data_IF_435053405294
#
_entry.id   IF_435053405294
#
_cell.length_a   1.000
_cell.length_b   1.000
_cell.length_c   1.000
_cell.angle_alpha   90.00
_cell.angle_beta   90.00
_cell.angle_gamma   90.00
#
_symmetry.space_group_name_H-M   'P 1'
#
loop_
_entity.id
_entity.type
_entity.pdbx_description
1 polymer ?
#
# COMPACT_ATOMS: atom_id res chain seq x y z
N UNK A 1 38.68 -8.66 -17.70
CA UNK A 1 37.39 -9.23 -16.97
C UNK A 1 36.30 -8.20 -17.64
N UNK A 2 35.10 -8.25 -17.61
CA UNK A 2 34.17 -7.75 -18.00
C UNK A 2 33.55 -7.36 -16.95
N UNK A 3 33.64 -5.90 -16.86
CA UNK A 3 33.04 -4.81 -15.94
C UNK A 3 33.55 -2.84 -16.52
N UNK A 4 31.75 -2.62 -16.17
CA UNK A 4 31.92 -1.55 -17.29
C UNK A 4 32.19 -0.37 -16.34
N UNK A 5 32.14 -0.67 -14.52
CA UNK A 5 32.46 0.30 -13.13
C UNK A 5 33.53 1.07 -13.39
N UNK A 6 34.58 0.77 -14.22
CA UNK A 6 35.94 1.40 -14.83
C UNK A 6 35.62 3.03 -15.02
N UNK A 7 34.34 2.96 -15.37
CA UNK A 7 33.82 4.45 -16.21
C UNK A 7 33.52 5.07 -15.06
N UNK A 8 32.45 4.60 -14.26
CA UNK A 8 32.07 5.27 -13.23
C UNK A 8 32.83 5.83 -12.42
N UNK A 9 34.62 5.19 -12.28
CA UNK A 9 35.60 5.83 -11.37
C UNK A 9 35.78 7.40 -11.38
N UNK A 10 35.64 7.68 -12.20
CA UNK A 10 36.01 9.47 -12.47
C UNK A 10 34.92 10.01 -12.73
N UNK A 11 33.73 10.26 -12.55
CA UNK A 11 31.86 10.71 -12.64
C UNK A 11 32.11 11.41 -11.23
N UNK A 12 31.56 12.34 -11.40
CA UNK A 12 30.65 12.65 -9.95
C UNK A 12 29.20 12.29 -9.49
N UNK A 13 29.39 11.61 -8.73
CA UNK A 13 27.75 10.73 -8.22
C UNK A 13 26.16 11.59 -8.48
N UNK A 14 26.86 13.27 -8.17
CA UNK A 14 25.62 13.84 -8.16
C UNK A 14 24.89 14.33 -9.69
N UNK A 15 25.81 14.22 -10.64
CA UNK A 15 24.84 13.97 -12.33
C UNK A 15 25.79 13.49 -13.23
N UNK A 16 25.80 12.24 -13.15
CA UNK A 16 26.08 11.20 -14.06
C UNK A 16 25.59 11.67 -15.80
N UNK A 17 26.78 11.47 -16.57
CA UNK A 17 26.22 11.99 -17.91
C UNK A 17 25.35 10.93 -18.43
N UNK A 18 24.26 11.14 -18.72
CA UNK A 18 23.05 10.21 -19.78
C UNK A 18 24.06 9.58 -21.21
N UNK A 19 24.55 10.38 -21.71
CA UNK A 19 25.57 9.80 -23.12
C UNK A 19 26.40 8.82 -22.83
N UNK A 20 27.15 8.75 -21.45
CA UNK A 20 27.74 7.63 -21.00
C UNK A 20 27.10 6.20 -21.18
N UNK A 21 25.74 6.81 -20.12
CA UNK A 21 25.05 5.56 -20.40
C UNK A 21 24.02 4.91 -21.79
N UNK A 22 23.89 5.92 -22.61
CA UNK A 22 23.01 5.57 -23.90
C UNK A 22 24.15 5.27 -24.80
N UNK A 23 25.17 5.37 -24.74
CA UNK A 23 26.46 5.62 -25.89
C UNK A 23 27.52 4.91 -25.72
N UNK A 24 27.99 3.89 -24.49
CA UNK A 24 29.00 3.07 -23.92
C UNK A 24 28.30 2.15 -22.92
N UNK A 25 27.72 2.60 -21.98
CA UNK A 25 27.27 1.20 -21.05
C UNK A 25 26.29 0.20 -21.74
N UNK A 26 24.66 0.76 -21.93
CA UNK A 26 24.26 -0.02 -22.70
C UNK A 26 24.62 -1.12 -23.57
N UNK A 27 25.12 -0.37 -24.77
CA UNK A 27 25.65 -0.81 -26.23
C UNK A 27 26.69 -2.12 -25.77
N UNK A 28 27.50 -1.88 -24.61
CA UNK A 28 28.76 -2.67 -24.38
C UNK A 28 28.21 -4.18 -23.66
N UNK A 29 27.30 -3.72 -23.12
CA UNK A 29 26.53 -4.88 -22.24
C UNK A 29 25.83 -6.03 -23.05
N UNK A 30 25.08 -5.07 -24.11
CA UNK A 30 24.60 -5.49 -24.75
C UNK A 30 25.36 -6.18 -26.63
N UNK A 31 26.37 -6.27 -26.23
CA UNK A 31 27.37 -6.84 -27.50
C UNK A 31 27.67 -8.73 -27.07
N UNK A 32 27.24 -9.35 -27.73
CA UNK A 32 26.96 -10.64 -27.31
C UNK A 32 28.52 -11.53 -28.05
N UNK A 33 29.15 -10.73 -28.96
CA UNK A 33 30.45 -11.30 -28.85
C UNK A 33 32.07 -11.47 -28.37
N UNK A 34 31.76 -11.24 -26.50
CA UNK A 34 32.78 -11.46 -25.82
C UNK A 34 32.45 -12.82 -25.34
N UNK A 35 33.50 -13.49 -24.48
CA UNK A 35 33.35 -14.81 -23.90
C UNK A 35 32.50 -14.50 -22.66
N UNK A 36 32.37 -13.32 -22.55
CA UNK A 36 31.17 -12.76 -20.86
C UNK A 36 30.24 -12.28 -21.33
N UNK A 37 29.05 -12.07 -22.20
CA UNK A 37 27.97 -11.60 -22.76
C UNK A 37 27.04 -10.86 -21.33
N UNK A 38 26.94 -9.50 -21.14
CA UNK A 38 26.40 -8.92 -20.25
C UNK A 38 27.41 -9.08 -18.78
N UNK A 39 28.72 -9.17 -19.00
CA UNK A 39 29.55 -9.58 -17.44
C UNK A 39 28.40 -9.58 -17.19
N UNK A 40 27.82 -10.82 -16.82
CA UNK A 40 27.05 -12.30 -15.63
C UNK A 40 28.01 -12.64 -15.28
N UNK A 41 29.34 -13.46 -15.49
CA UNK A 41 30.32 -14.11 -14.92
C UNK A 41 31.13 -13.24 -13.95
N UNK A 42 31.16 -11.79 -13.88
CA UNK A 42 32.15 -10.77 -13.46
C UNK A 42 31.50 -10.46 -11.76
N UNK A 43 30.40 -11.33 -11.72
CA UNK A 43 29.23 -10.76 -10.18
C UNK A 43 29.34 -12.61 -9.76
N UNK A 44 29.23 -12.58 -8.41
CA UNK A 44 28.51 -13.70 -7.64
C UNK A 44 27.08 -12.91 -7.35
N UNK A 45 26.94 -11.98 -7.49
CA UNK A 45 25.18 -12.11 -6.66
C UNK A 45 24.58 -10.71 -7.50
N UNK A 46 23.22 -9.84 -7.13
CA UNK A 46 22.53 -9.34 -8.26
C UNK A 46 23.46 -7.95 -7.55
N UNK A 47 23.47 -7.70 -6.53
CA UNK A 47 23.70 -6.38 -5.66
C UNK A 47 25.51 -5.88 -6.80
N UNK A 48 25.90 -7.08 -6.59
CA UNK A 48 27.54 -7.27 -7.07
C UNK A 48 27.91 -6.91 -8.46
N UNK A 49 26.84 -7.09 -9.35
CA UNK A 49 26.69 -6.84 -10.99
C UNK A 49 26.79 -5.86 -10.85
N UNK A 50 25.20 -5.47 -10.41
CA UNK A 50 25.03 -3.80 -10.58
C UNK A 50 25.57 -2.98 -10.12
N UNK A 51 26.20 -2.92 -8.94
CA UNK A 51 27.61 -1.96 -8.81
C UNK A 51 28.68 -2.06 -9.86
N UNK A 52 28.99 -3.51 -9.93
CA UNK A 52 30.15 -3.31 -10.89
C UNK A 52 30.39 -3.08 -12.79
N UNK A 53 28.81 -3.23 -13.12
CA UNK A 53 27.88 -2.64 -14.37
C UNK A 53 27.63 -1.41 -14.35
N UNK A 54 27.40 -0.79 -13.42
CA UNK A 54 26.25 0.35 -13.60
C UNK A 54 26.58 1.23 -12.91
N UNK A 55 27.07 0.95 -11.41
CA UNK A 55 27.77 1.79 -10.54
C UNK A 55 26.48 3.20 -10.41
N UNK A 56 27.03 4.31 -10.64
CA UNK A 56 26.26 5.97 -10.46
C UNK A 56 25.22 5.73 -11.51
N UNK A 57 25.51 5.11 -12.73
CA UNK A 57 24.52 4.55 -14.01
C UNK A 57 23.49 3.98 -13.49
N UNK A 58 23.42 3.08 -12.36
CA UNK A 58 22.39 2.15 -11.88
C UNK A 58 20.79 2.95 -11.99
N UNK A 59 20.66 3.93 -12.13
CA UNK A 59 19.14 4.60 -12.21
C UNK A 59 18.89 5.05 -13.00
N UNK A 60 19.20 4.99 -14.47
CA UNK A 60 19.19 5.19 -15.64
C UNK A 60 18.31 3.63 -16.72
N UNK A 61 18.68 2.73 -16.22
CA UNK A 61 18.18 1.50 -16.85
C UNK A 61 16.46 0.94 -16.40
N UNK A 62 15.67 1.32 -16.75
CA UNK A 62 14.32 0.38 -16.33
C UNK A 62 14.54 -0.76 -15.85
N UNK A 63 13.21 -1.30 -14.52
CA UNK A 63 14.00 -2.52 -13.56
C UNK A 63 14.10 -3.76 -14.73
N UNK A 64 13.05 -3.16 -15.82
CA UNK A 64 12.98 -4.58 -17.07
C UNK A 64 14.23 -4.72 -17.87
N UNK A 65 15.04 -3.63 -17.92
CA UNK A 65 16.23 -3.29 -18.29
C UNK A 65 17.49 -4.16 -18.51
N UNK A 66 17.03 -4.46 -16.56
CA UNK A 66 18.18 -5.31 -15.89
C UNK A 66 18.08 -6.85 -15.87
N UNK A 67 16.48 -6.98 -15.78
CA UNK A 67 16.10 -8.78 -16.03
C UNK A 67 16.55 -9.17 -17.57
N UNK A 68 16.50 -7.92 -18.51
CA UNK A 68 16.76 -8.14 -19.75
C UNK A 68 18.54 -8.49 -20.25
N UNK A 69 18.97 -7.70 -19.54
CA UNK A 69 20.54 -7.72 -19.78
C UNK A 69 20.50 -9.33 -18.60
N UNK A 70 20.70 -9.21 -17.23
CA UNK A 70 20.92 -10.09 -16.75
C UNK A 70 19.54 -10.89 -16.46
N UNK A 71 19.26 -12.30 -17.10
CA UNK A 71 18.62 -13.65 -16.66
C UNK A 71 18.32 -14.28 -15.05
N UNK A 72 19.70 -14.01 -14.61
CA UNK A 72 19.48 -14.08 -12.78
C UNK A 72 19.61 -13.06 -11.83
N UNK A 73 19.10 -12.19 -12.83
CA UNK A 73 19.06 -10.57 -11.54
C UNK A 73 17.73 -10.79 -10.81
N UNK A 74 18.07 -10.75 -9.21
CA UNK A 74 17.35 -10.73 -8.67
C UNK A 74 16.76 -8.98 -8.30
N UNK A 75 15.87 -8.67 -8.46
CA UNK A 75 15.11 -7.31 -7.90
C UNK A 75 14.97 -6.92 -6.48
N UNK A 76 14.61 -8.37 -5.86
CA UNK A 76 14.63 -8.17 -4.40
C UNK A 76 15.29 -7.86 -3.46
N UNK A 77 16.73 -8.51 -4.06
CA UNK A 77 17.81 -8.55 -3.72
C UNK A 77 18.65 -7.21 -3.52
N UNK A 78 18.21 -6.42 -4.10
CA UNK A 78 19.14 -4.95 -4.79
C UNK A 78 17.69 -3.56 -4.33
N UNK A 79 16.78 -4.26 -3.23
CA UNK A 79 16.01 -2.80 -3.18
C UNK A 79 16.62 -1.31 -2.47
N UNK A 80 17.47 -1.97 -2.12
CA UNK A 80 18.46 -0.55 -1.03
C UNK A 80 19.10 0.57 -2.45
N UNK A 81 19.61 0.13 -3.80
CA UNK A 81 20.11 0.06 -4.69
C UNK A 81 19.42 0.81 -6.22
N UNK A 82 18.02 0.31 -6.23
CA UNK A 82 17.70 0.88 -6.69
C UNK A 82 16.70 2.36 -6.82
N UNK A 83 16.70 3.05 -7.90
CA UNK A 83 15.84 4.37 -7.83
C UNK A 83 14.29 4.22 -7.54
N UNK A 84 13.80 5.26 -7.07
CA UNK A 84 12.67 5.28 -6.66
C UNK A 84 11.67 4.95 -8.26
N UNK A 85 11.91 5.20 -8.98
CA UNK A 85 11.12 5.15 -10.46
C UNK A 85 11.10 3.70 -10.39
N UNK A 86 12.36 2.84 -9.88
CA UNK A 86 12.64 1.24 -10.94
C UNK A 86 11.86 0.15 -9.62
N UNK A 87 11.66 0.73 -8.17
CA UNK A 87 11.00 0.20 -7.20
C UNK A 87 9.64 0.27 -7.43
N UNK A 88 9.14 1.47 -8.18
CA UNK A 88 7.69 1.70 -8.74
C UNK A 88 7.33 0.91 -9.61
N UNK A 89 8.11 0.70 -10.57
CA UNK A 89 8.44 -0.49 -11.92
C UNK A 89 8.26 -1.77 -11.21
N UNK A 90 9.04 -2.41 -10.31
CA UNK A 90 8.66 -3.82 -10.00
C UNK A 90 7.54 -3.66 -9.09
N UNK A 91 6.87 -2.51 -8.78
CA UNK A 91 5.36 -2.93 -8.46
C UNK A 91 4.15 -3.32 -9.07
N UNK A 92 4.42 -2.39 -10.35
CA UNK A 92 3.38 -2.50 -11.91
C UNK A 92 3.93 -3.51 -12.97
N UNK A 93 5.15 -3.56 -12.92
CA UNK A 93 5.52 -4.10 -14.37
C UNK A 93 5.35 -5.67 -14.51
N UNK A 94 5.25 -6.26 -15.63
CA UNK A 94 5.37 -7.69 -15.67
C UNK A 94 6.90 -8.01 -15.56
N UNK A 95 7.47 -8.69 -14.39
CA UNK A 95 8.85 -9.17 -13.93
C UNK A 95 9.07 -11.14 -14.97
N UNK A 96 10.05 -11.32 -14.89
CA UNK A 96 10.43 -12.81 -14.97
C UNK A 96 9.76 -13.52 -13.65
N UNK A 97 9.41 -14.46 -13.32
CA UNK A 97 9.01 -15.17 -12.59
C UNK A 97 10.27 -16.85 -12.26
N UNK A 98 10.53 -16.66 -11.17
CA UNK A 98 10.15 -16.75 -9.70
C UNK A 98 10.88 -15.52 -9.22
N UNK A 99 10.45 -15.12 -8.38
CA UNK A 99 9.52 -15.01 -7.43
C UNK A 99 8.05 -14.17 -8.28
N UNK A 100 6.73 -14.49 -7.86
CA UNK A 100 5.55 -14.39 -8.40
C UNK A 100 5.00 -12.79 -7.96
N UNK A 101 4.27 -12.34 -8.89
CA UNK A 101 3.61 -11.16 -8.72
C UNK A 101 3.84 -10.30 -7.71
N UNK A 102 2.64 -11.69 -6.96
CA UNK A 102 2.12 -10.99 -5.58
C UNK A 102 3.68 -11.03 -4.33
N UNK A 103 4.10 -11.67 -4.64
CA UNK A 103 5.50 -12.09 -3.51
C UNK A 103 6.34 -10.88 -4.01
N UNK A 104 6.29 -9.93 -5.08
CA UNK A 104 6.96 -9.16 -4.87
C UNK A 104 6.82 -7.71 -4.40
N UNK A 105 5.26 -7.64 -4.65
CA UNK A 105 4.50 -6.59 -4.59
C UNK A 105 4.58 -6.62 -2.77
N UNK A 106 4.18 -7.70 -2.08
CA UNK A 106 4.50 -7.66 -0.70
C UNK A 106 5.78 -7.41 -0.11
N UNK A 107 6.73 -7.88 -0.37
CA UNK A 107 8.39 -8.09 -0.29
C UNK A 107 8.98 -6.24 -0.66
N UNK A 108 8.30 -6.03 -1.49
CA UNK A 108 8.49 -3.88 -1.64
C UNK A 108 7.86 -3.15 -0.87
N UNK A 109 6.97 -3.50 -0.40
CA UNK A 109 6.09 -2.70 0.83
C UNK A 109 6.37 -3.48 2.06
N UNK A 110 7.19 -4.70 2.50
CA UNK A 110 7.44 -4.72 3.43
C UNK A 110 9.23 -3.76 3.41
N UNK A 111 9.91 -3.68 2.52
CA UNK A 111 11.18 -2.79 2.86
C UNK A 111 10.52 -1.24 2.67
N UNK A 112 9.67 -0.94 2.04
CA UNK A 112 8.59 0.41 1.96
C UNK A 112 8.45 0.67 3.38
N UNK A 113 7.92 0.07 4.55
CA UNK A 113 6.89 0.56 5.32
C UNK A 113 7.77 -0.34 6.49
N UNK A 114 9.12 -0.85 6.54
CA UNK A 114 10.08 -1.53 7.52
C UNK A 114 10.71 0.48 7.80
N UNK A 115 11.37 0.62 7.08
CA UNK A 115 12.19 2.28 7.08
C UNK A 115 11.37 3.57 6.10
N UNK A 116 10.34 3.89 6.22
CA UNK A 116 9.76 4.58 5.27
C UNK A 116 10.34 5.58 4.83
N UNK A 117 11.26 6.37 5.32
CA UNK A 117 12.03 7.49 5.29
C UNK A 117 13.31 7.13 4.43
N UNK A 118 14.03 6.18 4.66
CA UNK A 118 15.38 5.94 4.22
C UNK A 118 14.93 4.50 3.03
N UNK A 119 13.74 4.22 2.65
CA UNK A 119 13.16 3.65 1.49
C UNK A 119 13.06 4.80 0.24
N UNK A 120 12.74 5.98 0.53
CA UNK A 120 12.06 6.92 0.02
C UNK A 120 10.40 6.81 -0.27
N UNK A 121 9.72 5.97 0.81
CA UNK A 121 8.50 5.70 0.26
C UNK A 121 7.18 6.81 -0.17
N UNK A 122 7.62 8.15 -0.15
CA UNK A 122 6.81 9.49 -0.72
C UNK A 122 7.36 9.54 -2.29
N UNK A 123 8.54 9.64 -2.75
CA UNK A 123 9.02 9.31 -4.17
C UNK A 123 8.68 8.03 -4.62
N UNK A 124 8.58 6.57 -4.08
CA UNK A 124 8.15 5.56 -5.11
C UNK A 124 6.36 5.62 -5.40
N UNK A 125 6.10 6.47 -4.03
CA UNK A 125 4.62 6.16 -4.15
C UNK A 125 4.16 7.24 -5.22
N UNK A 126 5.00 8.55 -5.41
CA UNK A 126 5.02 9.31 -6.64
C UNK A 126 5.11 9.15 -7.83
N UNK A 127 6.46 8.12 -7.98
CA UNK A 127 6.64 7.61 -9.14
C UNK A 127 5.55 6.23 -9.75
N UNK A 128 4.91 5.51 -8.95
CA UNK A 128 4.11 4.77 -8.79
C UNK A 128 2.89 4.88 -9.61
N UNK A 129 2.29 6.86 -8.96
CA UNK A 129 0.86 7.34 -9.67
C UNK A 129 1.51 7.40 -11.01
N UNK A 130 2.54 8.36 -11.27
CA UNK A 130 2.92 8.20 -12.66
C UNK A 130 2.67 7.16 -13.58
N UNK A 131 3.37 5.85 -13.17
CA UNK A 131 4.07 4.83 -13.82
C UNK A 131 2.59 4.04 -14.00
N UNK A 132 1.18 4.07 -13.12
CA UNK A 132 0.16 3.42 -13.32
C UNK A 132 -0.34 3.56 -14.66
N UNK A 133 -0.67 4.79 -14.86
CA UNK A 133 -1.82 5.35 -16.20
C UNK A 133 -0.87 4.66 -17.58
N UNK A 134 0.75 4.51 -17.52
CA UNK A 134 1.29 4.41 -18.30
C UNK A 134 1.22 2.52 -18.93
N UNK A 135 1.51 2.20 -17.90
CA UNK A 135 1.59 -0.09 -17.61
C UNK A 135 0.11 -0.27 -17.55
N UNK A 136 -1.01 0.66 -17.05
CA UNK A 136 -2.40 -0.29 -17.24
C UNK A 136 -2.25 -1.64 -16.42
N UNK A 137 -1.78 -1.65 -15.20
CA UNK A 137 -1.70 -2.92 -14.56
C UNK A 137 -2.73 -3.85 -14.46
N UNK A 138 -2.83 -5.01 -14.32
CA UNK A 138 -4.18 -6.03 -14.08
C UNK A 138 -4.54 -5.61 -12.80
N UNK A 139 -5.43 -5.59 -12.85
CA UNK A 139 -6.51 -6.09 -11.51
C UNK A 139 -6.06 -6.11 -10.15
N UNK A 140 -5.55 -7.93 -10.22
CA UNK A 140 -4.90 -8.17 -9.14
C UNK A 140 -3.95 -7.46 -8.41
N UNK A 141 -2.96 -6.64 -9.46
CA UNK A 141 -2.14 -5.87 -9.34
C UNK A 141 -2.73 -4.66 -8.20
N UNK A 142 -3.40 -3.96 -8.59
CA UNK A 142 -3.91 -2.55 -7.87
C UNK A 142 -4.86 -3.14 -6.28
N UNK A 143 -5.39 -4.34 -6.84
CA UNK A 143 -6.22 -5.34 -5.80
C UNK A 143 -4.83 -5.34 -4.33
N UNK A 144 -3.93 -5.72 -4.99
CA UNK A 144 -2.08 -6.43 -3.45
C UNK A 144 -1.75 -4.91 -3.10
N UNK A 145 -1.86 -3.78 -3.75
CA UNK A 145 -1.40 -2.33 -3.42
C UNK A 145 -1.94 -1.97 -2.45
N UNK A 146 -3.63 -1.78 -2.67
CA UNK A 146 -4.41 -0.90 -1.67
C UNK A 146 -4.47 -2.49 -0.31
N UNK A 147 -4.20 -3.76 -0.57
CA UNK A 147 -4.13 -4.66 0.60
C UNK A 147 -3.17 -4.47 1.43
N UNK A 148 -2.11 -3.83 1.00
CA UNK A 148 -0.98 -3.31 1.39
C UNK A 148 -0.71 -2.41 2.36
N UNK A 149 -1.55 -1.06 1.12
CA UNK A 149 -1.42 0.08 1.99
C UNK A 149 -2.51 0.80 3.27
N UNK A 150 -3.72 -0.35 2.99
CA UNK A 150 -5.23 0.19 4.19
C UNK A 150 -4.62 -0.94 5.54
N UNK A 151 -3.49 -2.37 4.71
CA UNK A 151 -3.01 -2.91 6.21
C UNK A 151 -2.23 -2.54 6.86
N UNK A 152 -1.14 -1.23 6.14
CA UNK A 152 -0.21 -0.81 7.02
C UNK A 152 -0.80 0.31 8.10
N UNK A 153 -2.20 0.88 7.55
CA UNK A 153 -1.67 2.12 8.46
C UNK A 153 -2.68 2.38 9.84
N UNK A 154 -2.93 1.17 10.55
CA UNK A 154 -2.86 1.02 11.76
C UNK A 154 -1.49 1.04 12.50
N UNK A 155 -0.49 0.62 12.15
CA UNK A 155 0.72 0.69 12.31
C UNK A 155 2.13 1.66 12.01
N UNK A 156 1.13 2.42 11.27
CA UNK A 156 2.34 3.65 10.70
C UNK A 156 2.76 4.90 11.78
N UNK A 157 3.57 5.55 11.31
CA UNK A 157 3.97 6.66 12.16
C UNK A 157 2.76 8.09 11.88
N UNK A 158 1.99 8.92 13.17
CA UNK A 158 1.49 9.55 13.36
C UNK A 158 1.99 10.78 11.75
N UNK A 159 3.14 11.07 10.99
CA UNK A 159 3.49 11.62 10.00
C UNK A 159 3.40 10.98 8.59
N UNK A 160 3.06 9.87 8.82
CA UNK A 160 3.07 9.26 7.38
C UNK A 160 1.64 8.63 7.32
N UNK A 161 0.96 8.86 8.23
CA UNK A 161 -0.13 8.28 8.18
C UNK A 161 -1.56 9.25 7.34
N UNK A 162 -1.23 10.51 7.43
CA UNK A 162 -2.22 11.33 6.47
C UNK A 162 -1.85 11.23 5.00
N UNK A 163 -0.48 11.17 4.77
CA UNK A 163 0.34 11.07 3.76
C UNK A 163 -0.12 9.82 2.75
N UNK A 164 -0.35 8.45 3.39
CA UNK A 164 -0.93 7.45 2.95
C UNK A 164 -2.44 7.55 2.26
N UNK A 165 -3.47 7.81 2.96
CA UNK A 165 -4.61 8.23 2.86
C UNK A 165 -4.74 9.23 1.70
N UNK A 166 -4.23 10.04 1.69
CA UNK A 166 -3.91 11.45 0.47
C UNK A 166 -3.87 10.40 -1.00
N UNK A 167 -2.26 9.27 -0.65
CA UNK A 167 -1.92 8.81 -1.97
C UNK A 167 -3.28 7.62 -2.04
N UNK A 168 -3.58 6.79 -1.04
CA UNK A 168 -4.79 6.07 -1.71
C UNK A 168 -6.16 6.87 -1.92
N UNK A 169 -6.39 7.89 -1.93
CA UNK A 169 -7.37 8.96 -2.66
C UNK A 169 -7.15 9.16 -3.82
N UNK A 170 -6.07 9.67 -4.25
CA UNK A 170 -5.07 9.50 -5.49
C UNK A 170 -5.09 8.31 -6.51
N UNK A 171 -4.47 6.98 -5.92
CA UNK A 171 -4.81 6.12 -6.68
C UNK A 171 -6.27 5.39 -6.98
N UNK A 172 -6.91 5.63 -6.09
CA UNK A 172 -8.71 5.40 -6.58
C UNK A 172 -9.17 6.50 -7.54
N UNK A 173 -8.72 7.90 -7.61
CA UNK A 173 -9.34 8.47 -8.48
C UNK A 173 -8.81 7.79 -9.83
N UNK A 174 -7.59 7.15 -9.92
CA UNK A 174 -6.79 6.65 -11.26
C UNK A 174 -7.15 5.51 -11.45
N UNK A 175 -7.43 4.72 -10.80
CA UNK A 175 -7.98 3.12 -10.62
C UNK A 175 -9.32 2.92 -12.01
N UNK A 176 -9.15 2.15 -13.18
CA UNK A 176 -10.46 2.06 -13.84
C UNK A 176 -11.63 1.91 -13.04
N UNK A 177 -12.53 2.27 -13.58
CA UNK A 177 -14.02 1.93 -13.15
C UNK A 177 -14.60 1.12 -12.78
N UNK A 178 -14.16 -0.25 -13.30
CA UNK A 178 -14.23 -1.31 -13.22
C UNK A 178 -13.38 -2.02 -11.88
N UNK A 179 -12.20 -1.68 -11.78
CA UNK A 179 -11.49 -2.37 -10.60
C UNK A 179 -12.23 -2.08 -9.32
N UNK A 180 -13.52 -1.76 -9.41
CA UNK A 180 -14.48 -2.37 -8.10
C UNK A 180 -15.08 -3.41 -8.28
N UNK A 181 -14.79 -3.96 -9.53
CA UNK A 181 -15.60 -5.10 -9.59
C UNK A 181 -14.10 -6.37 -9.63
N UNK A 182 -12.78 -5.97 -9.05
CA UNK A 182 -11.67 -6.73 -9.17
C UNK A 182 -11.26 -7.85 -7.75
N UNK A 183 -12.76 -7.16 -6.96
CA UNK A 183 -12.99 -8.22 -5.72
C UNK A 183 -13.28 -9.23 -6.39
N UNK A 184 -12.20 -10.56 -5.69
CA UNK A 184 -12.36 -12.10 -6.19
C UNK A 184 -13.99 -12.67 -5.08
N UNK A 185 -14.51 -11.65 -5.00
CA UNK A 185 -16.56 -11.45 -4.54
C UNK A 185 -16.26 -11.31 -3.02
N UNK A 186 -15.15 -11.85 -2.53
CA UNK A 186 -15.09 -11.88 -0.55
C UNK A 186 -14.48 -10.46 -0.38
N UNK A 187 -15.76 -9.99 -0.15
CA UNK A 187 -15.89 -8.95 1.13
C UNK A 187 -15.82 -8.95 2.91
N UNK A 188 -14.72 -9.23 3.03
CA UNK A 188 -13.88 -9.60 3.95
C UNK A 188 -12.77 -8.85 5.41
N UNK A 189 -12.22 -7.46 4.52
CA UNK A 189 -11.21 -6.97 5.36
C UNK A 189 -11.68 -5.57 5.07
N UNK A 190 -10.99 -4.75 5.99
CA UNK A 190 -11.01 -3.30 5.65
C UNK A 190 -10.77 -3.23 4.01
N UNK A 191 -9.69 -3.12 3.69
CA UNK A 191 -9.57 -2.78 2.38
C UNK A 191 -10.56 -2.90 1.36
N UNK A 192 -11.17 -4.31 1.04
CA UNK A 192 -11.97 -4.56 0.50
C UNK A 192 -13.30 -3.68 0.72
N UNK A 193 -13.68 -3.34 2.11
CA UNK A 193 -14.86 -2.54 2.32
C UNK A 193 -14.65 -1.18 1.97
N UNK A 194 -13.07 -0.74 2.14
CA UNK A 194 -12.78 0.73 1.79
C UNK A 194 -12.89 1.02 0.11
N UNK A 195 -12.17 -0.26 -0.36
CA UNK A 195 -12.17 -0.59 -2.45
C UNK A 195 -13.73 -0.24 -2.55
N UNK A 196 -14.58 -0.57 -1.83
CA UNK A 196 -16.41 -0.75 -2.81
C UNK A 196 -17.39 1.10 -2.85
N UNK A 197 -15.91 2.11 -1.82
CA UNK A 197 -16.24 2.89 -1.82
C UNK A 197 -17.85 3.01 -1.54
N UNK A 198 -18.83 3.84 -2.46
CA UNK A 198 -20.13 4.55 -2.43
C UNK A 198 -20.97 2.71 -2.64
N UNK A 199 -20.54 1.84 -2.87
CA UNK A 199 -21.46 0.91 -3.33
C UNK A 199 -21.17 -0.20 -1.78
N UNK A 200 -20.97 0.14 -1.19
CA UNK A 200 -20.95 -0.15 0.77
C UNK A 200 -21.93 -0.19 1.48
N UNK A 201 -23.07 0.92 0.88
CA UNK A 201 -24.10 0.57 0.98
C UNK A 201 -25.41 -0.34 0.54
N UNK A 202 -24.99 -1.03 -0.27
CA UNK A 202 -25.51 -1.77 -1.08
C UNK A 202 -25.32 -3.59 -0.57
N UNK A 203 -24.44 -3.18 0.38
CA UNK A 203 -23.77 -4.93 0.44
C UNK A 203 -24.76 -5.35 1.93
N UNK A 204 -25.57 -6.49 1.67
CA UNK A 204 -26.17 -6.93 2.91
C UNK A 204 -25.82 -7.66 4.45
N UNK A 205 -26.39 -6.83 5.27
CA UNK A 205 -26.16 -6.65 6.49
C UNK A 205 -25.90 -8.19 6.95
N UNK A 206 -25.93 -9.35 6.08
CA UNK A 206 -25.71 -10.53 7.05
C UNK A 206 -23.91 -10.91 6.31
N UNK A 207 -23.55 -9.76 5.35
CA UNK A 207 -22.46 -9.95 5.01
C UNK A 207 -21.76 -9.10 5.80
N UNK A 208 -21.83 -8.17 6.27
CA UNK A 208 -21.25 -7.40 7.32
C UNK A 208 -21.45 -8.02 9.06
N UNK A 209 -22.28 -8.64 9.11
CA UNK A 209 -22.20 -9.68 10.52
C UNK A 209 -21.40 -10.76 10.40
N UNK A 210 -20.56 -10.99 8.98
CA UNK A 210 -19.22 -12.35 8.80
C UNK A 210 -18.08 -11.62 8.91
N UNK A 211 -18.28 -10.07 8.73
CA UNK A 211 -16.96 -9.36 8.78
C UNK A 211 -16.16 -9.07 10.14
N UNK A 212 -14.96 -9.62 10.54
CA UNK A 212 -14.73 -9.34 11.63
C UNK A 212 -14.83 -8.24 12.52
N UNK A 213 -14.95 -7.49 13.79
CA UNK A 213 -15.13 -6.65 14.53
C UNK A 213 -13.87 -5.54 14.71
N UNK A 214 -12.76 -5.56 14.20
CA UNK A 214 -11.37 -4.92 13.89
C UNK A 214 -11.22 -4.40 12.64
N UNK A 215 -11.54 -5.54 11.31
CA UNK A 215 -11.83 -4.82 9.98
C UNK A 215 -12.68 -3.96 10.08
N UNK A 216 -13.78 -4.10 10.65
CA UNK A 216 -14.74 -2.82 10.65
C UNK A 216 -13.92 -1.45 11.34
N UNK A 217 -14.16 -1.53 12.42
CA UNK A 217 -13.25 -0.70 12.99
C UNK A 217 -11.88 -0.12 12.61
N UNK A 218 -11.21 -0.72 11.70
CA UNK A 218 -9.69 -0.30 11.22
C UNK A 218 -10.67 0.42 9.95
N UNK A 219 -11.53 -0.31 8.67
CA UNK A 219 -12.66 0.79 7.98
C UNK A 219 -13.17 1.71 8.74
N UNK A 220 -13.48 1.99 9.44
CA UNK A 220 -14.59 3.11 10.45
C UNK A 220 -13.58 4.11 10.70
N UNK A 221 -11.93 4.13 10.74
CA UNK A 221 -11.10 5.87 10.54
C UNK A 221 -11.43 6.40 9.12
N UNK A 222 -11.50 5.26 8.04
CA UNK A 222 -11.79 6.18 6.63
C UNK A 222 -12.78 7.30 6.91
N UNK A 223 -12.92 8.29 6.52
CA UNK A 223 -13.83 9.60 6.42
C UNK A 223 -15.03 9.39 5.67
N UNK A 224 -14.23 9.10 4.29
CA UNK A 224 -15.04 8.76 3.43
C UNK A 224 -16.08 7.71 3.59
N UNK A 225 -15.48 6.35 3.97
CA UNK A 225 -16.14 5.43 4.43
C UNK A 225 -17.47 5.37 5.68
N UNK A 226 -16.94 6.44 6.42
CA UNK A 226 -17.99 6.86 7.27
C UNK A 226 -19.26 7.31 6.81
N UNK A 227 -18.75 8.45 5.76
CA UNK A 227 -19.96 9.05 5.14
C UNK A 227 -20.27 7.87 4.45
N UNK A 228 -20.08 6.93 3.73
CA UNK A 228 -20.50 6.21 2.82
C UNK A 228 -22.01 5.30 3.93
N UNK A 229 -21.06 4.60 5.00
CA UNK A 229 -21.72 3.46 5.83
C UNK A 229 -23.18 4.03 6.21
N UNK A 230 -22.85 5.33 7.18
CA UNK A 230 -24.01 6.46 7.59
C UNK A 230 -24.99 6.77 6.69
N UNK A 231 -25.21 6.41 5.51
CA UNK A 231 -26.01 6.71 4.67
C UNK A 231 -27.01 5.34 4.08
N UNK A 232 -26.21 4.14 4.48
CA UNK A 232 -27.10 2.62 4.63
C UNK A 232 -27.71 2.66 5.53
N UNK A 233 -28.91 1.65 5.09
CA UNK A 233 -29.81 1.10 5.68
C UNK A 233 -29.64 1.03 6.77
N UNK A 234 -30.82 1.34 8.13
CA UNK A 234 -30.70 0.66 9.76
C UNK A 234 -29.81 -0.04 10.00
N UNK A 235 -30.74 -1.43 9.57
CA UNK A 235 -30.08 -2.85 9.67
C UNK A 235 -28.88 -2.56 9.58
N UNK A 236 -28.43 -2.37 8.56
CA UNK A 236 -26.73 -2.19 8.05
C UNK A 236 -25.96 -1.57 9.47
N UNK A 237 -25.83 0.01 9.44
CA UNK A 237 -25.90 0.23 10.60
C UNK A 237 -25.74 -0.36 12.13
N UNK A 238 -26.67 -1.06 12.26
CA UNK A 238 -27.06 -2.03 13.59
C UNK A 238 -26.22 -3.15 13.49
N UNK A 239 -25.95 -3.64 12.54
CA UNK A 239 -25.11 -5.08 12.04
C UNK A 239 -23.35 -4.14 12.45
N UNK A 240 -23.14 -3.40 11.60
CA UNK A 240 -21.48 -2.80 11.69
C UNK A 240 -21.34 -2.17 13.26
N UNK A 241 -22.28 -1.42 13.57
CA UNK A 241 -22.11 -1.33 15.01
C UNK A 241 -21.47 -2.70 15.97
N UNK A 242 -23.06 -3.30 15.74
CA UNK A 242 -22.58 -4.62 16.90
C UNK A 242 -21.42 -6.03 16.60
N UNK A 243 -20.57 -5.72 15.53
CA UNK A 243 -19.45 -6.47 15.18
C UNK A 243 -18.44 -5.70 15.94
N UNK A 244 -18.32 -3.90 15.64
CA UNK A 244 -16.90 -3.07 16.32
C UNK A 244 -17.69 -3.62 17.58
N UNK A 245 -19.02 -3.25 18.35
CA UNK A 245 -18.90 -3.89 19.63
C UNK A 245 -17.92 -5.20 20.00
N UNK A 246 -18.28 -6.23 19.37
CA UNK A 246 -17.39 -7.50 19.43
C UNK A 246 -16.36 -7.10 20.06
N UNK A 247 -15.44 -6.23 19.69
CA UNK A 247 -13.60 -6.11 19.20
C UNK A 247 -13.43 -5.89 21.00
N UNK A 248 -14.54 -5.54 21.60
CA UNK A 248 -13.97 -5.24 23.35
C UNK A 248 -15.41 -5.59 24.26
N UNK A 249 -15.37 -6.26 24.92
CA UNK A 249 -16.43 -6.25 26.17
C UNK A 249 -16.47 -4.89 27.49
N UNK A 250 -15.32 -4.01 27.25
CA UNK A 250 -15.25 -3.03 28.02
C UNK A 250 -16.16 -1.90 27.63
N UNK A 251 -17.31 -0.80 28.44
CA UNK A 251 -17.96 -0.09 27.79
C UNK A 251 -17.01 1.16 28.09
N UNK A 252 -16.29 1.20 28.31
CA UNK A 252 -15.07 2.54 28.34
C UNK A 252 -14.61 2.15 26.83
N UNK A 253 -14.37 1.41 26.21
CA UNK A 253 -13.21 1.16 24.83
C UNK A 253 -14.70 1.09 23.71
N UNK A 254 -16.24 0.10 24.00
CA UNK A 254 -17.20 0.44 23.14
C UNK A 254 -17.39 2.20 22.94
N UNK A 255 -17.64 2.95 23.80
CA UNK A 255 -17.46 4.31 23.52
C UNK A 255 -16.67 4.99 22.68
N UNK A 256 -15.21 4.13 22.71
CA UNK A 256 -14.26 4.66 21.67
C UNK A 256 -13.92 4.45 20.68
N UNK A 257 -14.06 3.00 20.31
CA UNK A 257 -14.16 2.25 18.99
C UNK A 257 -16.09 2.95 17.99
N UNK A 258 -16.86 3.00 18.84
CA UNK A 258 -17.43 3.03 17.99
C UNK A 258 -18.10 4.53 17.08
N UNK A 259 -17.57 4.84 16.11
CA UNK A 259 -18.17 6.22 15.51
C UNK A 259 -19.28 7.15 16.03
N UNK A 260 -18.33 8.63 15.91
CA UNK A 260 -19.70 9.42 17.25
C UNK A 260 -20.52 9.54 15.90
N UNK A 261 -20.83 9.17 14.47
CA UNK A 261 -22.30 9.49 14.11
C UNK A 261 -23.23 8.28 14.02
N UNK A 262 -22.55 7.10 14.51
CA UNK A 262 -22.94 5.71 14.49
C UNK A 262 -23.50 5.36 16.43
N UNK A 263 -23.08 6.27 17.08
CA UNK A 263 -23.62 5.87 18.32
C UNK A 263 -24.75 5.73 18.98
N UNK A 264 -25.55 6.32 18.27
CA UNK A 264 -27.26 6.29 18.45
C UNK A 264 -27.77 4.67 17.98
N UNK A 265 -27.18 3.87 17.59
CA UNK A 265 -27.24 2.30 17.33
C UNK A 265 -26.29 1.28 18.46
N UNK A 266 -25.60 2.23 19.69
CA UNK A 266 -25.00 1.25 20.42
C UNK A 266 -26.62 0.72 21.83
N UNK A 267 -26.42 -0.30 22.09
CA UNK A 267 -27.79 -0.93 22.78
C UNK A 267 -27.25 0.09 24.24
N UNK A 268 -28.36 0.71 24.45
CA UNK A 268 -28.45 1.51 26.15
C UNK A 268 -27.66 0.51 27.23
N UNK A 269 -28.00 -0.56 27.07
CA UNK A 269 -27.90 -1.68 28.55
C UNK A 269 -26.00 -1.22 28.61
N UNK A 270 -25.43 -1.16 27.16
CA UNK A 270 -23.52 -1.21 27.62
C UNK A 270 -22.97 0.02 27.63
N UNK A 271 -24.40 1.13 27.58
CA UNK A 271 -23.74 2.16 28.71
C UNK A 271 -24.12 2.63 29.52
N UNK A 272 -24.53 1.89 30.72
CA UNK A 272 -24.69 1.52 32.03
C UNK A 272 -23.43 1.40 32.75
N UNK A 273 -22.93 2.65 34.13
CA UNK A 273 -22.24 2.18 34.33
C UNK A 273 -20.49 2.57 33.88
N UNK A 274 -20.73 3.76 33.38
CA UNK A 274 -19.80 4.39 32.47
C UNK A 274 -19.24 5.69 33.74
N UNK A 275 -17.43 5.59 33.78
CA UNK A 275 -17.28 6.40 34.89
C UNK A 275 -17.38 7.52 34.74
N UNK A 276 -17.36 8.91 35.75
CA UNK A 276 -17.41 10.27 35.38
C UNK A 276 -16.39 11.01 35.64
N UNK A 277 -15.51 10.09 35.10
CA UNK A 277 -13.94 10.80 34.47
C UNK A 277 -13.95 11.99 33.06
N UNK A 278 -12.79 12.59 33.37
CA UNK A 278 -13.41 13.68 32.39
C UNK A 278 -12.93 13.42 31.19
N UNK A 279 -12.66 12.43 30.66
CA UNK A 279 -11.97 11.62 29.73
C UNK A 279 -13.22 10.93 28.85
N UNK A 280 -13.89 9.96 29.71
CA UNK A 280 -15.02 9.54 29.39
C UNK A 280 -16.21 10.35 28.67
N UNK A 281 -16.41 11.26 29.48
CA UNK A 281 -17.37 12.55 29.42
C UNK A 281 -16.97 13.31 28.12
N UNK A 282 -15.67 13.84 28.28
CA UNK A 282 -15.57 14.54 26.89
C UNK A 282 -15.85 13.70 25.66
N UNK A 283 -15.42 12.58 25.39
CA UNK A 283 -15.87 11.30 24.59
C UNK A 283 -17.63 11.51 24.18
N UNK A 284 -18.06 11.02 25.22
CA UNK A 284 -19.70 11.24 25.32
C UNK A 284 -20.37 12.41 24.73
N UNK A 285 -19.87 13.55 25.01
CA UNK A 285 -20.26 14.56 24.32
C UNK A 285 -19.90 14.82 22.89
N UNK A 286 -18.83 14.36 22.48
CA UNK A 286 -18.63 14.57 21.02
C UNK A 286 -19.63 13.35 19.82
N UNK A 287 -20.83 12.47 20.86
CA UNK A 287 -21.43 12.10 20.28
C UNK A 287 -22.62 12.32 19.30
N UNK A 288 -23.36 11.60 18.66
CA UNK A 288 -24.64 11.54 18.53
C UNK A 288 -25.58 10.80 19.47
N UNK A 289 -26.46 10.97 19.94
CA UNK A 289 -27.30 10.04 20.76
C UNK A 289 -28.60 10.26 20.68
N UNK A 290 -29.80 8.98 20.84
CA UNK A 290 -31.02 9.32 20.99
C UNK A 290 -31.44 9.38 22.25
N UNK A 291 -32.75 10.21 22.43
CA UNK A 291 -33.50 10.86 23.36
C UNK A 291 -33.25 9.59 24.42
N UNK A 292 -33.15 8.42 24.32
CA UNK A 292 -33.64 7.56 25.28
C UNK A 292 -32.09 6.73 25.76
N UNK A 293 -31.18 6.99 24.91
CA UNK A 293 -29.59 7.04 25.79
C UNK A 293 -29.40 7.73 26.48
N UNK A 294 -30.13 9.30 25.75
CA UNK A 294 -29.33 10.44 26.81
C UNK A 294 -30.53 10.59 28.54
N UNK A 295 -31.21 9.44 28.97
CA UNK A 295 -32.30 9.20 30.18
C UNK A 295 -31.17 8.24 31.07
N UNK A 296 -29.76 8.31 31.38
CA UNK A 296 -28.97 7.23 32.17
C UNK A 296 -28.15 7.82 32.97
#
# INVERSE_FOLDING_TARGET
MCSVAEFSKHETDLYPNPDIYEHFIFPFLMHHNTSDPQCVSSANSSAEWLIKNFGVYSTFPSITDFYKLNPYFSGLEVLPLLSPKQIAGMLLSPLPTPPEKDVVIDRVFDFLFESPEDARLPEVLHELLYLINKVNPPCDVYRQIFERLYGAIPDLPRDVEPFIWSYIDQLLNVAPEDFLLCHDGSINSSSSLLMLGSLVVGIPSKTFGSISGSQLLTASKDPSFLEHITTASSIVQQTFVTQIISVNTNSEMIIQNVPDELASEIPRALLLGLSGNSSVLTTLNKKKWKRQQCKL
#
